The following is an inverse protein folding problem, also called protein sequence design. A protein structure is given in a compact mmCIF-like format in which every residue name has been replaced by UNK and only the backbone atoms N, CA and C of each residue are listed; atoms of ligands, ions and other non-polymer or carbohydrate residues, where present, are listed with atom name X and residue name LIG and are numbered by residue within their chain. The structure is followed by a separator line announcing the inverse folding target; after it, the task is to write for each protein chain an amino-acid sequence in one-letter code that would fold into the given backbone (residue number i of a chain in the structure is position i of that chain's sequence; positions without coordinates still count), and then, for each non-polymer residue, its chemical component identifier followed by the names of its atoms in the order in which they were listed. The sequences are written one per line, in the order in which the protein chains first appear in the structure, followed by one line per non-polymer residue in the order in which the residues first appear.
data_IF_573421843845
#
_entry.id   IF_573421843845
#
_cell.length_a   1.000
_cell.length_b   1.000
_cell.length_c   1.000
_cell.angle_alpha   90.00
_cell.angle_beta   90.00
_cell.angle_gamma   90.00
#
_symmetry.space_group_name_H-M   'P 1'
#
loop_
_entity.id
_entity.type
_entity.pdbx_description
1 polymer ?
#
# COMPACT_ATOMS: atom_id res chain seq x y z
N UNK A 1 -1.53 -4.65 -6.88
CA UNK A 1 -3.56 -4.74 -6.24
C UNK A 1 -3.88 -5.99 -7.29
N UNK A 2 -4.71 -6.56 -6.69
CA UNK A 2 -5.09 -8.17 -6.74
C UNK A 2 -6.13 -7.84 -8.34
N UNK A 3 -6.39 -8.41 -9.07
CA UNK A 3 -6.68 -8.13 -10.33
C UNK A 3 -8.54 -9.05 -10.56
N UNK A 4 -9.82 -7.77 -10.92
CA UNK A 4 -10.60 -7.99 -11.20
C UNK A 4 -11.26 -9.71 -10.93
N UNK A 5 -10.78 -10.55 -11.91
CA UNK A 5 -11.12 -12.02 -12.20
C UNK A 5 -11.13 -12.49 -11.19
N UNK A 6 -9.50 -12.32 -10.32
CA UNK A 6 -9.16 -13.38 -9.10
C UNK A 6 -10.41 -12.60 -7.54
N UNK A 7 -10.26 -11.42 -7.29
CA UNK A 7 -11.39 -10.93 -6.75
C UNK A 7 -12.48 -11.86 -7.20
N UNK A 8 -13.03 -11.73 -8.41
CA UNK A 8 -14.39 -12.29 -8.52
C UNK A 8 -14.08 -14.03 -8.19
N UNK A 9 -13.28 -14.81 -8.24
CA UNK A 9 -13.36 -16.19 -7.63
C UNK A 9 -13.23 -16.06 -6.23
N UNK A 10 -12.37 -15.06 -5.38
CA UNK A 10 -12.42 -15.21 -4.04
C UNK A 10 -13.82 -15.39 -3.65
N UNK A 11 -14.36 -14.05 -4.49
CA UNK A 11 -16.20 -13.83 -3.98
C UNK A 11 -17.30 -15.32 -4.27
N UNK A 12 -16.81 -16.23 -5.17
CA UNK A 12 -17.75 -17.14 -5.59
C UNK A 12 -17.24 -18.24 -4.43
N UNK A 13 -15.94 -18.23 -3.96
CA UNK A 13 -15.77 -19.24 -2.81
C UNK A 13 -16.22 -18.80 -1.72
N UNK A 14 -16.32 -18.05 -1.46
CA UNK A 14 -17.27 -17.37 -0.33
C UNK A 14 -18.56 -17.56 -0.63
N UNK A 15 -19.34 -17.78 -1.37
CA UNK A 15 -20.51 -17.97 -1.87
C UNK A 15 -20.87 -19.54 -1.62
N UNK A 16 -19.82 -19.99 -1.57
CA UNK A 16 -20.22 -21.49 -1.76
C UNK A 16 -20.75 -22.07 -0.12
N UNK A 17 -20.65 -21.58 0.48
CA UNK A 17 -20.37 -21.73 2.14
C UNK A 17 -21.21 -20.48 3.25
N UNK A 18 -22.32 -20.56 3.65
CA UNK A 18 -22.85 -19.92 4.92
C UNK A 18 -21.95 -18.61 5.68
N UNK A 19 -21.18 -19.98 6.32
CA UNK A 19 -20.30 -19.58 7.01
C UNK A 19 -19.00 -18.42 6.56
N UNK A 20 -18.35 -18.86 5.15
CA UNK A 20 -17.56 -17.90 4.80
C UNK A 20 -17.48 -16.41 4.69
N UNK A 21 -16.76 -15.36 5.12
CA UNK A 21 -16.57 -14.00 4.78
C UNK A 21 -15.17 -13.49 4.07
N UNK A 22 -15.04 -12.90 3.62
CA UNK A 22 -13.86 -12.16 3.38
C UNK A 22 -13.95 -10.76 3.75
N UNK A 23 -12.89 -11.05 4.51
CA UNK A 23 -11.89 -9.26 4.99
C UNK A 23 -11.39 -8.80 3.79
N UNK A 24 -11.74 -7.80 3.12
CA UNK A 24 -11.09 -6.65 2.53
C UNK A 24 -10.74 -5.41 2.92
N UNK A 25 -8.78 -5.83 3.02
CA UNK A 25 -8.44 -4.58 3.92
C UNK A 25 -7.87 -3.28 2.92
N UNK A 26 -8.37 -2.23 2.99
CA UNK A 26 -8.10 -1.39 1.76
C UNK A 26 -7.47 -0.12 2.57
N UNK A 27 -6.39 0.15 2.12
CA UNK A 27 -5.29 1.19 3.29
C UNK A 27 -4.83 2.51 1.98
N UNK A 28 -4.84 2.02 0.39
CA UNK A 28 -4.34 2.88 0.01
C UNK A 28 -5.05 2.73 -1.36
N UNK A 29 -6.39 2.99 -1.69
CA UNK A 29 -7.01 2.30 -2.84
C UNK A 29 -7.32 3.79 -3.50
N UNK A 30 -7.29 4.76 -2.57
CA UNK A 30 -7.56 6.51 -3.07
C UNK A 30 -6.46 7.03 -3.98
N UNK A 31 -5.02 6.19 -3.81
CA UNK A 31 -3.92 6.71 -4.79
C UNK A 31 -3.89 5.78 -5.78
N UNK A 32 -4.16 5.70 -6.90
CA UNK A 32 -4.19 5.42 -8.31
C UNK A 32 -3.84 6.12 -9.23
N UNK A 33 -2.47 5.84 -9.80
CA UNK A 33 -2.05 6.62 -11.29
C UNK A 33 -2.71 5.83 -12.31
N UNK A 34 -2.62 4.98 -12.59
CA UNK A 34 -2.79 4.50 -14.20
C UNK A 34 -3.86 3.48 -14.06
N UNK A 35 -4.72 3.54 -14.87
CA UNK A 35 -5.93 2.61 -15.25
C UNK A 35 -6.99 2.84 -14.52
N UNK A 36 -8.42 2.42 -15.27
CA UNK A 36 -9.89 2.59 -14.53
C UNK A 36 -9.35 2.27 -13.10
N UNK A 37 -10.17 2.75 -12.43
CA UNK A 37 -10.45 2.22 -10.59
C UNK A 37 -10.97 0.76 -10.96
N UNK A 38 -10.35 0.23 -9.86
CA UNK A 38 -10.52 -1.45 -9.46
C UNK A 38 -11.77 -1.26 -8.55
N UNK A 39 -13.02 -1.59 -8.40
CA UNK A 39 -14.32 -1.52 -7.78
C UNK A 39 -13.84 -2.77 -6.46
N UNK A 40 -13.63 -2.25 -5.24
CA UNK A 40 -13.63 -2.89 -4.12
C UNK A 40 -14.48 -3.88 -4.12
N UNK A 41 -14.51 -5.24 -3.69
CA UNK A 41 -15.10 -6.59 -3.49
C UNK A 41 -15.84 -6.23 -2.41
N UNK A 42 -16.23 -5.35 -1.96
CA UNK A 42 -17.53 -4.96 -1.05
C UNK A 42 -18.86 -4.18 -2.13
N UNK A 43 -18.21 -3.50 -2.79
CA UNK A 43 -19.03 -2.86 -4.18
C UNK A 43 -19.72 -3.85 -4.91
N UNK A 44 -19.00 -4.72 -5.29
CA UNK A 44 -19.69 -5.86 -5.49
C UNK A 44 -19.99 -7.31 -5.54
N UNK A 45 -20.19 -6.91 -3.97
CA UNK A 45 -20.60 -8.24 -2.87
C UNK A 45 -22.82 -8.23 -3.15
N UNK A 46 -23.41 -8.48 -3.73
CA UNK A 46 -24.10 -8.51 -3.90
C UNK A 46 -25.30 -9.28 -2.48
N UNK A 47 -24.31 -10.39 -1.98
CA UNK A 47 -24.90 -11.28 -1.14
C UNK A 47 -24.27 -11.20 0.01
N UNK A 48 -23.94 -10.03 0.49
CA UNK A 48 -22.80 -9.69 2.20
C UNK A 48 -21.91 -10.76 2.75
N UNK A 49 -21.06 -10.68 1.61
CA UNK A 49 -19.90 -12.23 1.94
C UNK A 49 -18.57 -11.22 2.13
N UNK A 50 -18.79 -9.72 2.27
CA UNK A 50 -17.26 -9.16 2.54
C UNK A 50 -17.32 -8.30 4.00
N UNK A 51 -16.47 -8.24 4.13
CA UNK A 51 -16.31 -6.92 5.41
C UNK A 51 -15.45 -6.06 5.03
N UNK A 52 -15.83 -5.26 4.32
CA UNK A 52 -14.93 -3.65 4.61
C UNK A 52 -13.99 -2.94 5.59
N UNK A 53 -12.58 -2.98 5.40
CA UNK A 53 -12.02 -2.35 6.15
C UNK A 53 -11.50 -0.74 5.53
N UNK A 54 -11.05 -0.11 6.29
CA UNK A 54 -10.97 1.40 5.67
C UNK A 54 -10.29 2.19 7.13
N UNK A 55 -8.99 3.26 6.19
CA UNK A 55 -8.58 3.96 7.41
C UNK A 55 -8.43 5.58 6.56
N UNK A 56 -8.36 6.39 7.72
CA UNK A 56 -8.20 7.64 7.31
C UNK A 56 -7.06 7.98 7.13
N UNK A 57 -5.97 6.69 7.92
CA UNK A 57 -4.47 7.33 8.57
C UNK A 57 -3.92 7.46 7.45
N UNK A 58 -3.95 7.35 5.83
CA UNK A 58 -3.22 7.22 4.42
C UNK A 58 -3.94 8.31 4.17
N UNK A 59 -4.91 8.45 4.06
CA UNK A 59 -6.07 9.67 3.04
C UNK A 59 -6.39 10.88 3.60
N UNK A 60 -6.00 10.89 5.40
CA UNK A 60 -6.08 12.04 5.66
C UNK A 60 -4.55 12.19 6.46
N UNK A 61 -4.50 11.91 7.65
CA UNK A 61 -2.88 12.36 8.45
C UNK A 61 -2.73 10.63 8.97
N UNK A 62 -1.77 10.03 9.01
CA UNK A 62 -1.17 9.11 9.91
C UNK A 62 -1.06 9.34 11.37
N UNK A 63 -1.44 10.29 12.02
CA UNK A 63 -1.65 10.85 13.60
C UNK A 63 -3.19 10.83 13.94
N UNK A 64 -4.03 10.59 12.92
CA UNK A 64 -5.78 10.61 13.22
C UNK A 64 -5.72 8.95 13.75
N UNK A 65 -5.11 8.04 13.00
CA UNK A 65 -5.90 7.17 13.93
C UNK A 65 -7.17 6.19 13.86
N UNK A 66 -7.90 6.69 12.95
CA UNK A 66 -9.32 6.53 12.54
C UNK A 66 -9.41 5.14 11.47
N UNK A 67 -10.02 4.48 11.89
CA UNK A 67 -9.86 3.44 10.95
C UNK A 67 -11.83 3.08 11.30
N UNK A 68 -12.36 2.53 9.59
CA UNK A 68 -14.13 2.09 9.61
C UNK A 68 -13.86 0.40 8.93
N UNK A 69 -15.15 0.17 9.86
CA UNK A 69 -15.32 -1.27 8.95
C UNK A 69 -17.02 -1.20 8.20
N UNK A 70 -17.19 -2.28 7.20
CA UNK A 70 -18.41 -1.70 6.71
C UNK A 70 -19.19 -3.24 7.09
N UNK A 71 -19.81 -3.70 7.88
CA UNK A 71 -19.91 -5.16 7.82
C UNK A 71 -21.48 -5.29 7.04
N UNK A 72 -21.74 -6.68 6.56
CA UNK A 72 -22.62 -7.38 5.94
C UNK A 72 -24.11 -6.86 6.64
N UNK A 73 -25.23 -6.75 6.43
CA UNK A 73 -26.20 -6.89 7.27
C UNK A 73 -26.83 -7.37 8.32
N UNK A 74 -26.46 -9.19 7.96
CA UNK A 74 -26.69 -10.11 8.75
C UNK A 74 -25.51 -10.21 9.97
N UNK A 75 -24.15 -9.62 9.99
CA UNK A 75 -23.58 -9.60 10.87
C UNK A 75 -23.28 -8.23 11.58
N UNK A 76 -24.21 -7.62 11.35
CA UNK A 76 -24.28 -5.61 11.87
C UNK A 76 -25.55 -6.48 13.28
N UNK A 77 -26.45 -7.10 13.12
CA UNK A 77 -27.42 -7.47 14.23
C UNK A 77 -26.57 -7.95 15.48
N UNK A 78 -25.61 -9.41 15.02
CA UNK A 78 -24.44 -10.11 15.76
C UNK A 78 -23.77 -8.90 16.51
N UNK A 79 -23.02 -8.31 15.54
CA UNK A 79 -22.27 -7.50 16.21
C UNK A 79 -22.43 -6.60 17.18
N UNK A 80 -24.13 -5.91 16.92
CA UNK A 80 -24.24 -4.79 18.12
C UNK A 80 -24.70 -5.97 19.17
N UNK A 81 -25.13 -6.98 18.92
CA UNK A 81 -25.96 -8.09 20.29
C UNK A 81 -24.41 -8.27 20.98
N UNK A 82 -23.36 -9.00 20.76
CA UNK A 82 -21.43 -8.84 21.37
C UNK A 82 -21.38 -7.75 21.27
N UNK A 83 -21.31 -6.95 20.83
CA UNK A 83 -19.78 -6.13 20.76
C UNK A 83 -20.78 -4.43 21.46
N UNK A 84 -22.19 -4.80 21.54
CA UNK A 84 -22.66 -3.14 22.03
C UNK A 84 -22.66 -2.81 23.30
N UNK A 85 -22.03 -3.43 23.98
CA UNK A 85 -21.36 -2.91 25.41
C UNK A 85 -20.03 -2.31 25.62
N UNK A 86 -18.94 -2.35 24.34
CA UNK A 86 -17.86 -1.38 24.30
C UNK A 86 -17.86 -0.21 23.65
N UNK A 87 -17.52 0.64 24.36
CA UNK A 87 -17.20 1.98 23.78
C UNK A 87 -16.73 1.97 22.87
N UNK A 88 -16.89 3.10 22.16
CA UNK A 88 -15.86 3.52 20.83
C UNK A 88 -14.92 3.97 21.29
N UNK A 89 -13.24 3.21 20.99
CA UNK A 89 -12.07 3.71 20.95
C UNK A 89 -11.52 5.34 20.10
N UNK A 90 -12.81 5.81 19.75
CA UNK A 90 -12.23 7.37 18.44
C UNK A 90 -13.04 7.88 19.33
N UNK A 91 -12.58 9.19 20.18
CA UNK A 91 -12.96 10.35 20.70
C UNK A 91 -14.30 10.98 19.75
N UNK A 92 -15.30 11.02 20.64
CA UNK A 92 -16.75 11.87 19.97
C UNK A 92 -16.01 13.08 19.19
N UNK A 93 -15.47 14.02 20.06
CA UNK A 93 -14.68 15.37 19.51
C UNK A 93 -14.15 14.60 17.81
N UNK A 94 -13.35 14.08 17.96
CA UNK A 94 -12.13 13.45 16.46
C UNK A 94 -13.35 13.05 15.09
N UNK A 95 -14.23 11.95 15.74
CA UNK A 95 -15.54 11.74 14.77
C UNK A 95 -15.86 13.08 14.32
N UNK A 96 -16.64 14.02 15.25
CA UNK A 96 -17.55 15.23 14.64
C UNK A 96 -16.65 16.22 13.44
N UNK A 97 -15.26 16.82 13.84
CA UNK A 97 -13.94 17.05 13.75
C UNK A 97 -14.38 16.36 11.71
N UNK A 98 -14.45 15.00 12.16
CA UNK A 98 -13.72 14.00 11.00
C UNK A 98 -15.22 14.33 10.19
N UNK A 99 -16.79 13.57 10.36
CA UNK A 99 -17.89 14.30 10.02
C UNK A 99 -17.82 15.31 9.41
N UNK A 100 -17.36 16.80 9.76
CA UNK A 100 -17.62 18.14 8.83
C UNK A 100 -16.63 18.16 7.83
N UNK A 101 -15.31 17.64 8.02
CA UNK A 101 -14.62 17.16 7.20
C UNK A 101 -15.06 16.75 5.90
N UNK A 102 -15.82 15.61 5.94
CA UNK A 102 -15.91 14.96 5.03
C UNK A 102 -17.76 15.55 4.10
N UNK A 103 -18.27 16.30 5.14
CA UNK A 103 -19.73 16.85 4.88
C UNK A 103 -19.66 18.03 3.87
N UNK A 104 -18.79 19.07 4.27
CA UNK A 104 -18.34 19.83 3.70
C UNK A 104 -17.26 19.42 2.22
N UNK A 105 -16.63 18.58 2.13
CA UNK A 105 -15.85 18.44 0.58
C UNK A 105 -14.68 18.78 0.93
N UNK A 106 -13.90 19.05 2.16
CA UNK A 106 -12.82 19.04 2.20
C UNK A 106 -11.93 17.73 2.05
N UNK A 107 -12.47 16.57 2.03
CA UNK A 107 -11.61 15.36 2.17
C UNK A 107 -11.42 14.99 0.34
N UNK A 108 -12.49 15.09 -0.14
CA UNK A 108 -12.63 14.94 -1.71
C UNK A 108 -11.04 16.17 -1.87
N UNK A 109 -11.23 17.42 -1.94
CA UNK A 109 -10.21 18.47 -2.36
C UNK A 109 -9.01 18.00 -1.87
N UNK A 110 -8.74 17.28 -0.71
CA UNK A 110 -7.57 17.11 0.01
C UNK A 110 -6.88 15.91 -0.89
N UNK A 111 -7.97 14.66 -0.60
CA UNK A 111 -7.66 13.45 -1.97
C UNK A 111 -6.89 14.05 -3.16
N UNK A 112 -7.94 14.57 -3.93
CA UNK A 112 -7.34 15.73 -5.17
C UNK A 112 -6.01 16.02 -5.45
N UNK A 113 -5.55 16.90 -4.50
CA UNK A 113 -4.33 18.06 -4.08
C UNK A 113 -3.28 16.67 -3.93
N UNK A 114 -3.57 15.65 -2.88
CA UNK A 114 -2.37 14.50 -2.46
C UNK A 114 -2.25 13.42 -3.92
N UNK A 115 -3.13 13.08 -4.42
CA UNK A 115 -3.20 12.49 -5.80
C UNK A 115 -2.45 13.22 -6.74
N UNK A 116 -2.43 15.16 -7.15
CA UNK A 116 -1.27 15.30 -7.78
C UNK A 116 0.15 15.22 -7.24
N UNK A 117 -0.20 15.47 -5.74
CA UNK A 117 2.01 15.62 -5.60
C UNK A 117 2.48 14.16 -5.76
N UNK A 118 1.25 13.10 -5.12
CA UNK A 118 1.91 11.94 -5.38
C UNK A 118 2.25 11.26 -6.47
N UNK A 119 1.53 11.55 -7.42
CA UNK A 119 1.86 11.48 -9.17
C UNK A 119 2.72 11.94 -9.58
N UNK A 120 3.31 13.52 -8.99
CA UNK A 120 4.85 14.09 -9.55
C UNK A 120 5.99 12.73 -9.17
N UNK A 121 5.75 12.99 -7.57
CA UNK A 121 6.96 12.45 -7.38
C UNK A 121 7.01 10.57 -7.58
N UNK A 122 6.12 9.63 -7.73
CA UNK A 122 6.05 8.74 -8.86
C UNK A 122 6.51 8.49 -10.29
N UNK A 123 6.05 9.23 -10.37
CA UNK A 123 6.49 9.96 -12.23
C UNK A 123 8.22 10.08 -12.52
N UNK A 124 8.64 10.96 -11.44
CA UNK A 124 10.01 11.51 -11.33
C UNK A 124 10.40 10.02 -10.60
N UNK A 125 10.12 9.52 -9.66
CA UNK A 125 10.76 8.55 -9.43
C UNK A 125 11.13 7.36 -10.63
N UNK A 126 9.75 6.82 -11.50
CA UNK A 126 9.50 5.84 -12.26
C UNK A 126 10.88 6.85 -13.12
N UNK A 127 10.52 7.79 -13.67
CA UNK A 127 11.65 8.41 -14.24
C UNK A 127 13.03 8.03 -14.42
N UNK A 128 13.30 8.38 -13.51
CA UNK A 128 14.84 8.36 -12.74
C UNK A 128 15.35 6.75 -12.36
N UNK A 129 14.46 5.86 -12.36
CA UNK A 129 14.84 4.56 -12.12
C UNK A 129 15.07 3.99 -13.32
N UNK A 130 14.79 4.08 -14.29
CA UNK A 130 14.63 3.81 -16.18
C UNK A 130 16.39 4.36 -16.67
N UNK A 131 16.36 5.36 -15.85
CA UNK A 131 18.06 5.61 -15.92
C UNK A 131 18.98 4.65 -15.50
N UNK A 132 18.94 3.88 -14.88
CA UNK A 132 20.03 3.03 -13.72
C UNK A 132 20.39 1.89 -14.75
N UNK A 133 21.43 1.62 -15.18
CA UNK A 133 21.37 -0.23 -15.25
C UNK A 133 20.86 -1.18 -14.44
N UNK A 134 21.39 -0.73 -13.07
CA UNK A 134 20.67 -2.09 -12.33
C UNK A 134 19.91 -2.33 -12.35
N UNK A 135 18.60 -1.78 -12.58
CA UNK A 135 17.20 -1.55 -12.89
C UNK A 135 16.78 -2.87 -13.93
N UNK A 136 16.70 -3.98 -13.52
CA UNK A 136 16.11 -5.01 -14.24
C UNK A 136 14.52 -4.73 -14.71
N UNK A 137 13.60 -4.57 -13.77
CA UNK A 137 12.09 -4.54 -13.36
C UNK A 137 11.24 -3.77 -12.46
N UNK A 138 10.84 -3.13 -12.71
CA UNK A 138 9.66 -2.02 -12.12
C UNK A 138 8.23 -2.95 -11.98
N UNK A 139 7.96 -2.76 -10.43
CA UNK A 139 6.29 -3.48 -10.55
C UNK A 139 5.63 -2.76 -9.58
N UNK A 140 4.26 -2.82 -9.45
CA UNK A 140 3.02 -1.91 -8.55
C UNK A 140 3.79 -0.48 -8.43
N UNK A 141 3.58 0.18 -9.44
CA UNK A 141 3.76 1.73 -10.38
C UNK A 141 2.23 2.02 -10.51
N UNK A 142 1.04 1.20 -10.37
CA UNK A 142 -0.13 1.51 -11.02
C UNK A 142 -0.76 1.90 -9.72
N UNK A 143 -0.49 1.95 -9.01
CA UNK A 143 -1.26 2.68 -7.32
C UNK A 143 -0.71 2.52 -6.20
N UNK A 144 -0.65 2.96 -4.97
CA UNK A 144 -0.12 2.64 -3.88
C UNK A 144 1.16 4.15 -3.53
N UNK A 145 1.52 3.65 -2.42
CA UNK A 145 2.74 5.34 -2.17
C UNK A 145 4.14 4.74 -2.26
N UNK A 146 4.45 3.24 -2.69
CA UNK A 146 5.86 2.09 -2.81
C UNK A 146 5.69 1.84 -4.39
N UNK A 147 7.06 1.13 -4.48
CA UNK A 147 7.20 0.71 -5.95
C UNK A 147 8.04 0.00 -5.63
N UNK A 148 8.13 -1.58 -5.95
CA UNK A 148 9.13 -3.05 -6.42
C UNK A 148 9.70 -2.83 -7.27
N UNK A 149 11.18 -3.05 -7.09
CA UNK A 149 12.47 -2.78 -7.89
C UNK A 149 13.18 -3.77 -7.48
N UNK A 150 13.24 -4.75 -9.03
CA UNK A 150 14.09 -5.73 -9.25
C UNK A 150 15.25 -5.10 -9.23
N UNK A 151 16.62 -5.49 -8.62
CA UNK A 151 17.68 -4.90 -9.12
C UNK A 151 18.48 -6.12 -9.64
N UNK A 152 19.49 -6.06 -10.51
CA UNK A 152 20.90 -6.88 -11.47
C UNK A 152 21.79 -6.10 -10.52
N UNK A 153 22.11 -7.38 -9.38
CA UNK A 153 23.55 -7.13 -8.66
C UNK A 153 23.76 -8.62 -7.91
N UNK A 154 24.89 -8.86 -7.70
CA UNK A 154 25.44 -9.59 -6.92
C UNK A 154 25.04 -9.63 -4.91
N UNK A 155 24.53 -8.42 -4.78
CA UNK A 155 23.99 -8.31 -3.20
C UNK A 155 22.60 -8.90 -2.96
N UNK A 156 23.03 -9.34 -1.63
CA UNK A 156 21.40 -9.74 -1.07
C UNK A 156 20.28 -8.60 -0.81
N UNK A 157 19.53 -8.64 -1.00
CA UNK A 157 18.90 -8.03 -0.18
C UNK A 157 19.04 -6.82 1.39
N UNK A 158 19.07 -8.01 1.59
CA UNK A 158 19.92 -7.88 3.06
C UNK A 158 20.95 -6.90 3.03
N UNK A 159 22.29 -6.94 2.32
CA UNK A 159 23.36 -6.46 2.49
C UNK A 159 23.12 -5.08 2.27
N UNK A 160 22.03 -5.20 0.79
CA UNK A 160 21.62 -3.45 0.06
C UNK A 160 20.85 -2.90 1.43
N UNK A 161 20.09 -3.33 2.02
CA UNK A 161 19.28 -2.55 3.35
C UNK A 161 20.37 -2.23 4.49
N UNK A 162 21.24 -2.92 4.93
CA UNK A 162 22.33 -2.47 5.85
C UNK A 162 23.30 -1.55 5.39
N UNK A 163 23.71 -1.47 4.18
CA UNK A 163 24.87 -0.64 3.06
C UNK A 163 23.62 0.54 3.06
N UNK A 164 22.94 0.67 2.24
CA UNK A 164 21.91 2.13 2.66
C UNK A 164 21.38 2.43 3.78
N UNK A 165 21.23 2.02 4.75
CA UNK A 165 20.89 2.48 6.12
C UNK A 165 22.46 3.23 6.77
N UNK A 166 23.27 2.40 6.62
CA UNK A 166 24.72 3.07 7.20
C UNK A 166 25.12 4.55 6.35
N UNK A 167 24.52 4.64 5.03
CA UNK A 167 24.18 5.90 4.56
C UNK A 167 23.19 7.09 4.28
N UNK A 168 22.55 6.97 5.49
CA UNK A 168 21.03 7.17 6.27
C UNK A 168 20.15 6.77 5.15
N UNK A 169 19.89 6.06 4.14
CA UNK A 169 19.09 5.78 3.59
C UNK A 169 18.16 4.70 3.81
N UNK A 170 17.03 4.58 4.06
CA UNK A 170 16.19 3.66 4.24
C UNK A 170 15.33 2.73 3.20
N UNK A 171 15.61 1.67 3.04
CA UNK A 171 15.35 0.78 2.26
C UNK A 171 14.71 -0.28 2.43
N UNK A 172 13.75 -1.07 2.20
CA UNK A 172 13.30 -2.52 2.64
C UNK A 172 13.33 -3.72 1.20
N UNK A 173 13.66 -4.45 1.64
CA UNK A 173 13.73 -5.97 0.84
C UNK A 173 12.29 -6.89 0.97
N UNK A 174 12.07 -7.06 -0.18
CA UNK A 174 10.44 -7.82 -0.26
C UNK A 174 10.69 -9.08 0.59
N UNK A 175 11.41 -9.65 0.96
CA UNK A 175 12.06 -11.24 1.65
C UNK A 175 11.53 -10.77 3.24
N UNK A 176 11.85 -9.25 3.65
CA UNK A 176 11.54 -9.04 5.03
C UNK A 176 9.84 -9.63 5.48
N UNK A 177 9.07 -9.16 4.21
CA UNK A 177 7.40 -9.39 4.26
C UNK A 177 7.32 -11.06 3.95
N UNK A 178 8.23 -12.08 3.71
CA UNK A 178 7.80 -13.43 3.54
C UNK A 178 7.95 -13.85 4.50
N UNK A 179 6.46 -15.02 4.95
CA UNK A 179 6.01 -15.86 5.43
C UNK A 179 6.95 -16.76 6.45
N UNK A 180 8.04 -17.36 5.42
CA UNK A 180 8.86 -18.12 4.65
C UNK A 180 10.40 -17.70 4.99
N UNK A 181 11.39 -19.04 6.46
CA UNK A 181 12.51 -18.29 6.26
C UNK A 181 13.65 -18.23 5.17
N UNK A 182 13.19 -18.99 3.87
CA UNK A 182 13.43 -18.75 2.27
C UNK A 182 13.42 -17.60 1.28
N UNK A 183 12.66 -16.83 1.88
CA UNK A 183 12.49 -15.54 1.23
C UNK A 183 11.47 -15.37 0.44
N UNK A 184 10.48 -16.36 0.11
CA UNK A 184 9.34 -16.52 -0.70
C UNK A 184 10.26 -16.81 -2.42
N UNK A 185 10.71 -18.13 -2.61
CA UNK A 185 10.68 -18.69 -3.39
C UNK A 185 11.76 -18.55 -4.69
N UNK A 186 12.77 -18.68 -4.61
CA UNK A 186 13.60 -18.85 -5.63
C UNK A 186 14.05 -17.66 -6.73
N UNK A 187 13.78 -17.11 -6.30
CA UNK A 187 13.98 -15.33 -6.74
C UNK A 187 15.55 -15.45 -7.22
N UNK A 188 16.11 -14.97 -8.37
CA UNK A 188 17.56 -14.76 -9.20
C UNK A 188 17.98 -13.46 -8.76
N UNK A 189 17.35 -12.51 -8.41
CA UNK A 189 17.35 -11.20 -8.46
C UNK A 189 16.63 -11.06 -7.21
N UNK A 190 17.58 -9.59 -6.14
CA UNK A 190 17.23 -8.72 -4.97
C UNK A 190 15.58 -7.82 -5.42
N UNK A 191 14.45 -8.02 -4.46
CA UNK A 191 13.69 -7.09 -4.75
C UNK A 191 13.94 -6.20 -3.44
N UNK A 192 13.89 -4.78 -3.95
CA UNK A 192 13.81 -3.67 -3.07
C UNK A 192 12.20 -3.11 -2.85
N UNK A 193 11.79 -2.50 -1.95
CA UNK A 193 10.69 -1.74 -1.40
C UNK A 193 11.35 -0.19 -1.70
N UNK A 194 10.79 0.51 -2.27
CA UNK A 194 11.00 2.34 -2.07
C UNK A 194 9.71 2.76 -2.26
N UNK A 195 9.87 3.57 -1.05
CA UNK A 195 8.67 4.60 -0.89
C UNK A 195 9.16 5.64 -0.99
N UNK A 196 8.20 6.42 -1.63
CA UNK A 196 7.96 7.80 -2.18
C UNK A 196 7.52 9.02 -1.74
N UNK A 197 5.83 8.41 -0.87
CA UNK A 197 5.18 9.09 -0.58
C UNK A 197 5.33 10.81 0.21
N UNK A 198 6.42 10.60 1.13
CA UNK A 198 7.13 11.03 2.04
C UNK A 198 8.00 11.99 1.49
N UNK A 199 8.84 11.94 0.57
CA UNK A 199 9.80 12.24 0.39
C UNK A 199 9.55 13.82 -1.09
N UNK A 200 10.96 14.26 -1.10
CA UNK A 200 10.87 15.40 -2.09
C UNK A 200 11.45 14.75 -3.52
N UNK A 201 11.30 15.48 -4.17
CA UNK A 201 12.39 15.22 -5.94
C UNK A 201 13.80 14.93 -5.41
N UNK A 202 14.05 16.07 -4.28
CA UNK A 202 15.61 16.01 -4.14
C UNK A 202 15.56 14.65 -3.33
N UNK A 203 14.49 14.29 -2.06
CA UNK A 203 15.61 13.40 -1.31
C UNK A 203 15.06 12.18 -2.48
N UNK A 204 14.14 12.02 -2.95
CA UNK A 204 14.54 10.84 -4.12
C UNK A 204 15.74 11.08 -4.45
N UNK A 205 15.83 11.37 -5.53
CA UNK A 205 17.22 11.92 -6.22
C UNK A 205 18.53 11.34 -5.12
N UNK A 206 18.74 11.87 -3.95
CA UNK A 206 19.74 11.36 -3.10
C UNK A 206 19.43 10.14 -2.49
N UNK A 207 18.67 9.61 -2.10
CA UNK A 207 18.62 8.03 -1.94
C UNK A 207 18.49 7.26 -3.26
N UNK A 208 18.62 7.67 -4.52
CA UNK A 208 18.61 7.12 -5.60
C UNK A 208 20.15 6.78 -5.57
N UNK A 209 21.29 8.05 -5.15
CA UNK A 209 22.16 8.10 -5.96
C UNK A 209 23.33 7.29 -5.07
N UNK A 210 23.04 7.02 -3.43
CA UNK A 210 23.54 6.01 -2.64
C UNK A 210 22.98 4.84 -3.00
N UNK A 211 21.92 4.39 -3.40
CA UNK A 211 21.68 3.23 -4.20
C UNK A 211 23.15 2.51 -5.50
N UNK A 212 22.82 3.79 -6.18
CA UNK A 212 23.85 3.94 -7.55
C UNK A 212 25.24 3.28 -6.62
N UNK A 213 25.89 4.01 -6.15
CA UNK A 213 27.00 3.80 -5.40
C UNK A 213 27.15 2.12 -4.60
N UNK A 214 25.70 1.78 -4.06
CA UNK A 214 26.14 0.47 -3.92
C UNK A 214 26.06 -0.98 -4.45
N UNK A 215 25.49 -0.38 -5.83
CA UNK A 215 24.62 -1.48 -6.72
C UNK A 215 25.99 -1.67 -8.03
N UNK A 216 26.30 -0.10 -8.21
CA UNK A 216 26.96 -0.53 -9.33
C UNK A 216 28.42 -0.44 -8.78
N UNK A 217 28.74 -0.60 -7.88
CA UNK A 217 30.50 -0.64 -6.86
C UNK A 217 31.20 -2.35 -7.41
N UNK A 218 29.86 -3.07 -8.37
CA UNK A 218 30.37 -4.73 -7.98
C UNK A 218 30.85 -5.00 -9.72
N UNK A 219 30.69 -3.92 -10.94
CA UNK A 219 31.06 -4.19 -11.84
C UNK A 219 32.42 -4.23 -12.21
N UNK A 220 33.88 -3.65 -11.12
CA UNK A 220 34.99 -3.26 -11.16
C UNK A 220 35.48 -4.79 -10.51
N UNK A 221 35.22 -5.72 -10.21
CA UNK A 221 35.79 -6.72 -9.33
C UNK A 221 36.11 -7.69 -10.45
#
# INVERSE_FOLDING_TARGET
VMPLKQRLELLKWALEKEERYLIEDDHDSEYRYRGKPIPSLQSVDGLGKVIYLGTFSKSIAPSLRISYMVLPQQLMERYRTVCGFYSTTVPRMQQEILREFLRDGHFERHLNKMRGIYRGRHDFLIGELKKRSWVLSVSGDHAGLHVLVEADTGCSEREICERAAAQGVKVSGLGEYALTKDGGGGRNHPVLLLGYGSLTEQEIQMGLTVLDLILDAQESG
#
